data_IF_083084006667
#
_entry.id   IF_083084006667
#
_cell.length_a   1.000
_cell.length_b   1.000
_cell.length_c   1.000
_cell.angle_alpha   90.00
_cell.angle_beta   90.00
_cell.angle_gamma   90.00
#
_symmetry.space_group_name_H-M   'P 1'
#
loop_
_entity.id
_entity.type
_entity.pdbx_description
1 polymer ?
#
# COMPACT_ATOMS: atom_id res chain seq x y z
N UNK A 1 -1.09 27.66 2.70
CA UNK A 1 -1.34 26.40 1.78
C UNK A 1 -1.45 25.59 2.29
N UNK A 2 -2.60 24.35 1.44
CA UNK A 2 -2.79 23.53 2.09
C UNK A 2 -1.28 22.48 2.21
N UNK A 3 -1.45 21.32 3.20
CA UNK A 3 -0.36 20.33 3.56
C UNK A 3 -0.27 19.51 2.24
N UNK A 4 0.59 19.07 2.25
CA UNK A 4 0.87 17.79 1.25
C UNK A 4 0.49 16.73 1.61
N UNK A 5 0.53 15.68 0.57
CA UNK A 5 -0.08 14.30 1.15
C UNK A 5 1.15 13.49 1.62
N UNK A 6 2.15 14.04 1.03
CA UNK A 6 3.44 13.15 1.81
C UNK A 6 3.79 13.61 3.27
N UNK A 7 3.32 14.84 3.56
CA UNK A 7 3.43 15.69 5.11
C UNK A 7 2.42 15.08 5.67
N UNK A 8 1.39 14.98 5.33
CA UNK A 8 0.57 14.19 6.26
C UNK A 8 0.69 12.62 6.31
N UNK A 9 1.00 12.13 5.43
CA UNK A 9 1.96 10.60 5.97
C UNK A 9 2.80 10.22 7.13
N UNK A 10 3.99 11.69 6.69
CA UNK A 10 4.88 11.56 7.93
C UNK A 10 4.53 12.19 9.03
N UNK A 11 3.30 13.00 9.05
CA UNK A 11 2.48 12.67 10.50
C UNK A 11 1.87 11.96 10.88
N UNK A 12 1.22 11.12 10.51
CA UNK A 12 0.68 10.14 10.69
C UNK A 12 1.33 9.09 11.16
N UNK A 13 2.61 8.86 10.82
CA UNK A 13 3.28 8.25 11.05
C UNK A 13 4.23 8.69 12.41
N UNK A 14 4.62 9.45 12.95
CA UNK A 14 5.12 10.34 14.08
C UNK A 14 3.95 10.50 15.11
N UNK A 15 2.44 10.51 14.72
CA UNK A 15 1.25 10.69 15.85
C UNK A 15 0.73 9.27 15.90
N UNK A 16 1.17 8.18 15.41
CA UNK A 16 0.77 6.81 16.08
C UNK A 16 2.56 5.88 15.84
N UNK A 17 1.85 4.65 16.89
CA UNK A 17 2.85 3.84 17.50
C UNK A 17 2.44 2.36 17.95
N UNK A 18 2.54 1.81 16.69
CA UNK A 18 2.75 2.02 15.00
C UNK A 18 1.66 2.31 14.89
N UNK A 19 1.48 3.39 13.35
CA UNK A 19 0.90 3.55 12.23
C UNK A 19 -0.09 2.36 11.93
N UNK A 20 -1.26 2.09 11.83
CA UNK A 20 -2.04 1.62 10.71
C UNK A 20 -2.29 1.76 9.29
N UNK A 21 -1.70 1.00 8.57
CA UNK A 21 -1.84 1.31 7.21
C UNK A 21 -2.95 0.04 6.30
N UNK A 22 -4.40 0.48 6.02
CA UNK A 22 -5.19 -0.71 5.47
C UNK A 22 -4.87 -0.05 4.06
N UNK A 23 -4.86 -1.85 3.34
CA UNK A 23 -4.96 -1.84 1.87
C UNK A 23 -6.06 -1.58 1.22
N UNK A 24 -6.23 -0.73 0.44
CA UNK A 24 -8.04 -0.37 -0.17
C UNK A 24 -7.52 -0.39 -2.27
N UNK A 25 -8.46 -1.04 -2.37
CA UNK A 25 -8.20 -1.52 -4.65
C UNK A 25 -9.07 -0.45 -5.01
N UNK A 26 -9.94 0.28 -4.80
CA UNK A 26 -10.73 1.47 -5.29
C UNK A 26 -11.12 2.78 -4.52
N UNK A 27 -11.65 3.51 -5.06
CA UNK A 27 -11.95 4.71 -4.67
C UNK A 27 -12.93 4.23 -3.53
N UNK A 28 -14.06 3.61 -3.61
CA UNK A 28 -14.60 3.03 -2.43
C UNK A 28 -14.53 2.92 -1.69
N UNK A 29 -13.43 1.72 -1.20
CA UNK A 29 -13.10 0.94 -0.18
C UNK A 29 -11.94 2.05 0.50
N UNK A 30 -11.34 3.01 -0.10
CA UNK A 30 -10.85 4.30 -0.13
C UNK A 30 -11.89 4.95 1.33
N UNK A 31 -12.82 5.31 0.38
CA UNK A 31 -14.14 6.11 1.57
C UNK A 31 -14.24 5.12 2.44
N UNK A 32 -14.11 4.04 2.58
CA UNK A 32 -14.79 2.94 3.88
C UNK A 32 -13.74 2.75 5.35
N UNK A 33 -12.26 3.29 4.56
CA UNK A 33 -11.50 3.58 5.50
C UNK A 33 -11.33 4.65 5.99
N UNK A 34 -11.33 5.75 5.43
CA UNK A 34 -11.57 7.07 6.30
C UNK A 34 -12.87 7.24 6.87
N UNK A 35 -14.18 6.78 6.61
CA UNK A 35 -15.01 6.70 7.37
C UNK A 35 -14.65 5.95 8.67
N UNK A 36 -13.89 4.75 8.78
CA UNK A 36 -13.58 3.75 10.00
C UNK A 36 -12.59 4.86 10.48
N UNK A 37 -11.68 6.53 10.19
CA UNK A 37 -10.81 6.79 10.78
C UNK A 37 -9.79 6.04 10.57
N UNK A 38 -8.99 5.38 9.67
CA UNK A 38 -7.83 5.58 9.38
C UNK A 38 -6.27 6.42 8.75
N UNK A 39 -5.98 7.05 9.15
CA UNK A 39 -4.28 8.24 9.29
C UNK A 39 -3.79 7.50 7.54
N UNK A 40 -4.07 6.72 7.06
CA UNK A 40 -3.03 6.32 6.25
C UNK A 40 -3.53 4.93 5.82
N UNK A 41 -3.89 5.06 3.82
CA UNK A 41 -3.98 3.61 3.38
C UNK A 41 -3.09 3.28 2.12
N UNK A 42 -3.78 2.22 2.03
CA UNK A 42 -2.32 1.60 0.50
C UNK A 42 -3.04 1.17 -0.41
N UNK A 43 -2.17 1.25 -1.30
CA UNK A 43 -2.39 0.59 -2.95
C UNK A 43 -1.13 -0.60 -3.05
N UNK A 44 -1.96 -1.67 -3.24
CA UNK A 44 -1.10 -2.80 -3.49
C UNK A 44 -0.93 -3.11 -4.91
N UNK A 45 0.32 -3.25 -5.64
CA UNK A 45 0.82 -3.27 -6.71
C UNK A 45 -0.13 -5.16 -7.53
N UNK A 46 0.27 -6.12 -6.49
CA UNK A 46 -0.73 -7.59 -6.48
C UNK A 46 -2.32 -6.98 -6.16
N UNK A 47 -3.03 -6.57 -5.66
CA UNK A 47 -4.34 -6.00 -5.56
C UNK A 47 -4.62 -5.39 -6.63
N UNK A 48 -3.84 -4.33 -7.35
CA UNK A 48 -3.90 -3.98 -8.72
C UNK A 48 -4.05 -4.87 -9.40
N UNK A 49 -2.97 -5.80 -9.90
CA UNK A 49 -2.83 -6.70 -11.10
C UNK A 49 -4.33 -7.74 -10.82
N UNK A 50 -5.03 -7.92 -9.33
CA UNK A 50 -5.76 -8.85 -9.05
C UNK A 50 -7.51 -8.53 -9.52
N UNK A 51 -7.60 -7.27 -8.72
CA UNK A 51 -8.91 -6.56 -8.87
C UNK A 51 -9.28 -5.80 -10.22
N UNK A 52 -8.35 -5.21 -10.76
CA UNK A 52 -8.54 -4.10 -11.87
C UNK A 52 -8.20 -4.57 -13.15
N UNK A 53 -7.22 -5.80 -12.94
CA UNK A 53 -6.48 -7.15 -14.30
C UNK A 53 -6.95 -8.21 -14.57
N UNK A 54 -7.13 -8.70 -12.97
CA UNK A 54 -7.80 -9.74 -13.37
C UNK A 54 -6.52 -10.96 -13.57
N UNK A 55 -5.01 -10.21 -13.60
CA UNK A 55 -3.80 -11.18 -13.78
C UNK A 55 -3.00 -11.08 -12.48
N UNK A 56 -2.05 -12.00 -12.57
CA UNK A 56 -1.57 -12.81 -11.26
C UNK A 56 -0.05 -11.91 -10.73
N UNK A 57 0.12 -11.08 -9.57
CA UNK A 57 1.06 -10.25 -9.36
C UNK A 57 2.63 -11.37 -9.51
N UNK A 58 2.95 -11.33 -10.72
CA UNK A 58 4.25 -11.49 -11.76
C UNK A 58 4.92 -10.15 -12.60
N UNK A 59 4.67 -8.74 -11.92
CA UNK A 59 5.56 -7.88 -13.00
C UNK A 59 4.65 -7.56 -14.14
N UNK A 60 3.50 -7.99 -14.09
CA UNK A 60 2.49 -8.00 -15.16
C UNK A 60 2.10 -6.46 -15.55
N UNK A 61 1.46 -5.96 -14.37
CA UNK A 61 1.07 -4.49 -14.27
C UNK A 61 1.83 -3.59 -14.97
N UNK A 62 1.58 -2.14 -15.31
CA UNK A 62 2.37 -1.22 -15.69
C UNK A 62 2.22 0.21 -14.72
N UNK A 63 3.20 1.13 -15.04
CA UNK A 63 2.88 2.55 -13.90
C UNK A 63 1.33 3.05 -14.15
N UNK A 64 1.18 3.03 -15.85
CA UNK A 64 -0.66 3.76 -16.44
C UNK A 64 -1.50 2.71 -15.62
N UNK A 65 -1.54 1.23 -15.14
CA UNK A 65 -2.62 0.38 -14.17
C UNK A 65 -2.22 0.96 -12.95
N UNK A 66 -1.41 1.50 -12.32
CA UNK A 66 -1.49 2.01 -11.15
C UNK A 66 -2.06 3.45 -11.00
N UNK A 67 -1.83 3.85 -12.13
CA UNK A 67 -1.94 5.12 -12.04
C UNK A 67 -3.34 5.54 -11.89
N UNK A 68 -4.12 4.68 -13.09
CA UNK A 68 -5.59 4.96 -12.81
C UNK A 68 -5.81 4.53 -11.55
N UNK A 69 -5.84 3.76 -10.65
CA UNK A 69 -6.66 3.57 -9.47
C UNK A 69 -5.95 4.36 -8.39
N UNK A 70 -4.97 4.70 -8.54
CA UNK A 70 -4.07 6.00 -7.90
C UNK A 70 -4.88 7.06 -7.73
N UNK A 71 -5.29 7.90 -9.01
CA UNK A 71 -6.25 9.25 -9.27
C UNK A 71 -7.48 8.32 -8.97
N UNK A 72 -8.60 7.69 -8.98
CA UNK A 72 -9.71 7.52 -8.42
C UNK A 72 -9.68 7.57 -7.20
N UNK A 73 -8.92 6.32 -6.42
CA UNK A 73 -8.37 7.25 -4.95
C UNK A 73 -8.26 8.12 -4.23
N UNK A 74 -7.04 8.99 -4.74
CA UNK A 74 -6.86 10.08 -4.25
C UNK A 74 -7.82 11.37 -4.55
N UNK A 75 -8.86 11.22 -6.12
CA UNK A 75 -9.86 12.17 -6.01
C UNK A 75 -11.15 12.14 -4.95
N UNK A 76 -11.19 10.71 -4.41
CA UNK A 76 -12.46 10.61 -3.04
C UNK A 76 -11.51 10.89 -1.94
N UNK A 77 -10.90 10.39 -1.43
CA UNK A 77 -10.32 10.91 0.08
C UNK A 77 -9.12 11.69 0.33
N UNK A 78 -9.03 12.18 1.23
CA UNK A 78 -7.89 13.40 1.90
C UNK A 78 -7.02 12.50 2.75
N UNK A 79 -7.20 11.35 3.13
CA UNK A 79 -6.40 10.38 4.07
C UNK A 79 -4.97 9.93 2.83
N UNK A 80 -3.70 10.18 3.31
CA UNK A 80 -2.71 10.17 2.61
C UNK A 80 -2.24 8.63 2.14
N UNK A 81 -2.13 8.59 0.40
CA UNK A 81 -1.80 7.10 -0.05
C UNK A 81 -0.35 6.44 -0.10
N UNK A 82 -0.24 5.51 0.42
CA UNK A 82 1.19 4.92 0.15
C UNK A 82 0.77 3.96 -1.13
N UNK A 83 1.91 3.85 -1.99
CA UNK A 83 1.68 3.09 -3.10
C UNK A 83 2.81 2.41 -3.60
N UNK A 84 2.27 0.96 -4.03
CA UNK A 84 3.38 0.14 -4.18
C UNK A 84 3.83 0.26 -5.78
N UNK A 85 4.82 0.50 -5.91
CA UNK A 85 5.47 0.49 -7.11
C UNK A 85 6.79 -0.40 -8.03
N UNK A 86 6.24 -1.80 -7.02
CA UNK A 86 7.24 -2.66 -7.81
C UNK A 86 8.68 -2.33 -8.07
N UNK A 87 9.18 -2.75 -8.97
CA UNK A 87 11.15 -2.52 -9.08
C UNK A 87 10.76 -0.58 -9.73
N UNK A 88 10.12 -0.29 -10.04
CA UNK A 88 9.92 1.05 -10.81
C UNK A 88 9.45 1.61 -11.53
N UNK A 89 9.35 0.33 -12.85
CA UNK A 89 8.78 -0.02 -14.11
C UNK A 89 9.97 0.45 -15.13
N UNK A 90 11.48 0.08 -14.84
CA UNK A 90 12.58 0.75 -15.89
C UNK A 90 13.64 1.05 -14.86
N UNK A 91 14.61 1.92 -15.87
CA UNK A 91 15.45 2.53 -15.05
C UNK A 91 15.49 3.76 -14.36
N UNK A 92 16.63 4.45 -14.06
CA UNK A 92 15.98 5.35 -13.48
C UNK A 92 15.42 6.52 -13.96
N UNK A 93 15.12 6.47 -15.30
CA UNK A 93 14.18 7.63 -15.78
C UNK A 93 12.96 7.17 -15.50
N UNK A 94 12.75 5.50 -15.55
CA UNK A 94 11.38 5.70 -15.49
C UNK A 94 11.12 5.44 -13.98
N UNK A 95 11.51 5.20 -13.41
CA UNK A 95 11.00 5.65 -11.58
C UNK A 95 11.46 7.11 -11.38
N UNK A 96 12.31 7.94 -12.06
CA UNK A 96 11.58 9.48 -12.12
C UNK A 96 10.64 10.00 -12.59
N UNK A 97 10.37 8.95 -13.48
CA UNK A 97 8.49 9.77 -14.36
C UNK A 97 7.46 8.78 -13.33
N UNK A 98 8.07 7.56 -12.63
CA UNK A 98 7.11 7.07 -11.43
C UNK A 98 6.41 8.58 -10.18
N UNK A 99 7.59 8.30 -9.60
CA UNK A 99 7.98 9.70 -8.81
C UNK A 99 6.98 10.84 -8.88
N UNK A 100 7.31 11.39 -9.97
CA UNK A 100 6.61 12.66 -10.69
C UNK A 100 5.08 12.61 -11.15
N UNK A 101 4.82 10.99 -10.91
CA UNK A 101 3.56 10.60 -11.46
C UNK A 101 2.82 10.60 -10.43
N UNK A 102 3.47 10.00 -9.43
CA UNK A 102 2.51 9.78 -8.23
C UNK A 102 2.32 11.11 -7.45
N UNK A 103 3.17 11.78 -7.49
CA UNK A 103 2.78 13.22 -6.62
C UNK A 103 1.99 14.02 -7.38
N UNK A 104 2.07 14.10 -8.74
CA UNK A 104 1.09 14.82 -9.50
C UNK A 104 -0.05 14.21 -8.90
N UNK A 105 -0.50 12.58 -8.93
CA UNK A 105 -2.18 12.14 -8.69
C UNK A 105 -2.37 12.20 -7.53
N UNK A 106 -1.72 13.03 -6.35
CA UNK A 106 -1.97 12.86 -5.03
C UNK A 106 -1.55 11.94 -4.16
N UNK A 107 -0.36 11.29 -4.59
CA UNK A 107 0.08 10.10 -3.92
C UNK A 107 0.66 10.69 -2.49
N UNK A 108 0.82 10.05 -1.27
CA UNK A 108 1.72 10.50 -0.19
C UNK A 108 3.22 9.69 -0.02
N UNK A 109 3.19 8.79 -0.57
CA UNK A 109 4.60 8.14 -1.19
C UNK A 109 4.74 6.84 -1.90
N UNK A 110 5.83 5.91 -2.28
CA UNK A 110 5.56 5.19 -2.68
C UNK A 110 6.78 4.01 -1.65
N UNK A 111 6.80 2.64 -2.15
CA UNK A 111 7.67 1.93 -1.89
C UNK A 111 8.35 1.31 -3.07
N UNK A 112 9.59 1.34 -3.51
CA UNK A 112 10.16 0.63 -4.12
C UNK A 112 11.29 -0.81 -4.06
N UNK A 113 11.45 -1.75 -4.50
CA UNK A 113 11.85 -2.89 -3.79
C UNK A 113 13.23 -3.31 -4.40
N UNK A 114 14.13 -4.29 -4.15
CA UNK A 114 15.24 -4.30 -4.90
C UNK A 114 15.06 -6.07 -5.74
N UNK A 115 13.81 -6.45 -5.55
CA UNK A 115 13.93 -7.66 -6.56
C UNK A 115 14.24 -7.28 -8.51
N UNK A 116 14.68 -8.09 -9.15
CA UNK A 116 14.40 -8.17 -10.78
C UNK A 116 13.24 -7.92 -11.23
N UNK A 117 13.28 -7.07 -12.36
CA UNK A 117 12.18 -6.53 -12.88
C UNK A 117 10.85 -7.70 -13.09
N UNK A 118 11.11 -9.24 -13.36
CA UNK A 118 10.48 -10.20 -13.36
C UNK A 118 10.13 -10.29 -12.21
N UNK A 119 9.47 -9.76 -11.23
CA UNK A 119 9.33 -9.93 -9.80
C UNK A 119 8.85 -10.97 -9.51
N UNK A 120 8.60 -11.70 -8.09
CA UNK A 120 7.60 -12.51 -7.37
C UNK A 120 7.10 -11.44 -5.95
N UNK A 121 5.56 -12.30 -5.97
CA UNK A 121 4.79 -11.65 -4.68
C UNK A 121 6.11 -12.22 -3.58
N UNK A 122 6.09 -11.18 -2.52
CA UNK A 122 7.17 -11.08 -1.80
C UNK A 122 7.13 -12.15 -0.58
N UNK A 123 6.09 -13.15 -0.73
CA UNK A 123 5.44 -14.28 0.32
C UNK A 123 6.11 -15.58 -0.43
N UNK A 124 6.26 -15.38 -1.87
CA UNK A 124 6.98 -16.52 -2.61
C UNK A 124 8.46 -17.26 -2.69
N UNK A 125 8.51 -18.66 -3.03
CA UNK A 125 10.37 -18.84 -2.91
C UNK A 125 10.22 -18.50 -4.73
N UNK A 126 11.71 -18.74 -4.49
CA UNK A 126 12.30 -18.56 -5.76
C UNK A 126 12.97 -16.84 -6.38
N UNK A 127 12.67 -15.65 -5.53
CA UNK A 127 12.95 -13.94 -5.59
C UNK A 127 14.48 -14.06 -6.32
N UNK A 128 14.80 -13.39 -7.24
CA UNK A 128 15.56 -12.71 -7.44
C UNK A 128 16.22 -11.62 -7.35
N UNK A 129 17.13 -11.04 -6.79
CA UNK A 129 17.09 -9.58 -6.34
C UNK A 129 18.27 -8.69 -7.09
N UNK A 130 18.26 -7.72 -7.06
CA UNK A 130 19.77 -6.86 -8.00
C UNK A 130 20.87 -6.74 -6.55
N UNK A 131 22.09 -6.52 -7.27
CA UNK A 131 22.70 -6.13 -6.22
C UNK A 131 22.44 -4.67 -5.35
N UNK A 132 23.16 -4.54 -4.35
CA UNK A 132 22.75 -3.43 -3.25
C UNK A 132 23.12 -2.31 -3.83
N UNK A 133 23.93 -2.46 -4.77
CA UNK A 133 24.73 -1.08 -5.89
C UNK A 133 23.55 -0.77 -6.76
N UNK A 134 22.82 -1.44 -7.37
CA UNK A 134 21.32 -1.26 -8.77
C UNK A 134 20.36 -0.54 -7.56
N UNK A 135 20.58 -1.43 -6.34
CA UNK A 135 18.65 -0.22 -5.04
C UNK A 135 19.03 0.80 -4.95
N UNK A 136 20.48 0.83 -4.87
CA UNK A 136 21.17 2.34 -4.39
C UNK A 136 20.97 3.53 -5.16
N UNK A 137 21.03 2.88 -6.53
CA UNK A 137 20.76 3.89 -7.73
C UNK A 137 18.98 3.85 -7.77
N UNK A 138 18.13 2.88 -7.91
CA UNK A 138 16.67 3.01 -7.95
C UNK A 138 16.21 4.18 -6.82
N UNK A 139 17.06 4.43 -5.81
CA UNK A 139 16.44 5.26 -4.44
C UNK A 139 16.80 6.39 -4.73
N UNK A 140 17.81 6.83 -5.26
CA UNK A 140 18.71 7.96 -5.58
C UNK A 140 17.94 8.55 -6.84
N UNK A 141 17.73 7.63 -7.75
CA UNK A 141 16.83 8.17 -8.76
C UNK A 141 15.69 8.74 -8.67
N UNK A 142 14.65 7.80 -7.76
CA UNK A 142 13.62 8.20 -6.83
C UNK A 142 13.60 9.00 -5.84
N UNK A 143 14.25 9.56 -5.17
CA UNK A 143 14.98 10.91 -3.86
C UNK A 143 14.65 12.24 -4.98
N UNK A 144 16.07 11.82 -6.39
CA UNK A 144 16.01 13.31 -6.75
C UNK A 144 14.62 13.48 -7.57
N UNK A 145 14.01 12.58 -7.77
CA UNK A 145 12.88 12.87 -8.76
C UNK A 145 11.94 13.69 -8.06
N UNK A 146 11.82 13.82 -6.42
CA UNK A 146 10.65 14.55 -6.05
C UNK A 146 10.24 15.85 -5.74
N UNK A 147 9.12 16.24 -6.39
CA UNK A 147 8.53 17.87 -6.60
C UNK A 147 8.25 18.23 -5.49
N UNK A 148 7.49 17.27 -4.54
CA UNK A 148 7.19 17.53 -3.39
C UNK A 148 8.20 17.29 -1.87
N UNK A 149 8.76 17.73 -1.59
CA UNK A 149 9.88 17.41 -0.63
C UNK A 149 9.82 16.20 0.58
N UNK A 150 8.55 16.61 1.22
CA UNK A 150 7.86 15.34 1.74
C UNK A 150 7.05 13.87 1.46
N UNK A 151 7.45 13.98 -0.02
CA UNK A 151 7.08 12.96 -0.26
C UNK A 151 7.77 11.71 -0.01
N UNK A 152 7.05 10.71 0.46
CA UNK A 152 7.76 9.46 0.68
C UNK A 152 8.10 8.58 0.20
N UNK A 153 9.82 7.75 0.19
CA UNK A 153 10.35 7.01 -0.73
C UNK A 153 10.82 5.93 0.14
N UNK A 154 10.17 4.80 0.42
CA UNK A 154 9.98 3.74 1.33
C UNK A 154 10.87 2.66 0.23
N UNK A 155 12.13 2.41 0.54
CA UNK A 155 12.72 1.23 0.36
C UNK A 155 12.58 -0.41 0.97
N UNK A 156 12.33 -1.09 0.10
CA UNK A 156 11.84 -2.52 0.18
C UNK A 156 12.99 -3.25 -0.27
N UNK A 157 13.21 -4.27 0.96
CA UNK A 157 14.33 -5.38 0.82
C UNK A 157 13.56 -7.17 0.98
N UNK A 158 13.70 -7.79 -0.36
CA UNK A 158 13.42 -8.94 -0.29
C UNK A 158 14.52 -10.12 0.40
N UNK A 159 15.62 -9.57 0.48
CA UNK A 159 16.67 -10.22 0.87
C UNK A 159 17.11 -11.43 1.62
N UNK A 160 16.00 -10.90 2.67
CA UNK A 160 15.94 -11.93 4.12
C UNK A 160 15.73 -13.21 3.56
N UNK A 161 14.92 -13.44 3.20
CA UNK A 161 14.82 -15.07 2.17
C UNK A 161 16.06 -15.52 1.26
N UNK A 162 17.16 -14.40 0.92
CA UNK A 162 18.05 -15.35 0.04
C UNK A 162 19.27 -15.01 0.48
N UNK A 163 19.64 -14.26 1.15
CA UNK A 163 20.88 -13.52 1.79
C UNK A 163 20.89 -14.05 3.07
N UNK A 164 19.65 -13.89 4.00
CA UNK A 164 19.58 -14.02 5.55
C UNK A 164 19.72 -12.80 6.17
N UNK A 165 19.77 -12.39 7.77
CA UNK A 165 18.65 -11.45 8.35
C UNK A 165 20.75 -10.16 7.91
N UNK A 166 21.56 -10.66 8.73
CA UNK A 166 22.56 -9.80 8.25
C UNK A 166 22.66 -8.82 7.10
N UNK A 167 22.92 -9.73 6.00
CA UNK A 167 23.08 -8.96 4.80
C UNK A 167 21.67 -8.12 4.28
N UNK A 168 20.32 -8.60 5.04
CA UNK A 168 19.31 -7.66 4.77
C UNK A 168 19.54 -5.97 6.09
N UNK A 169 20.30 -6.26 6.56
CA UNK A 169 20.07 -5.59 7.84
C UNK A 169 21.50 -4.53 6.92
N UNK A 170 22.31 -4.92 6.45
CA UNK A 170 23.67 -4.01 5.77
C UNK A 170 22.62 -3.57 4.27
N UNK A 171 22.12 -4.07 3.41
CA UNK A 171 20.90 -3.52 2.83
C UNK A 171 20.43 -2.44 2.97
N UNK A 172 19.19 -2.74 4.19
CA UNK A 172 18.35 -1.49 4.66
C UNK A 172 19.67 -0.29 5.39
N UNK A 173 21.02 -0.97 5.87
CA UNK A 173 21.61 0.73 6.13
C UNK A 173 21.85 1.53 4.61
N UNK A 174 22.31 0.59 3.70
CA UNK A 174 22.96 1.18 2.42
C UNK A 174 21.61 2.20 1.91
N UNK A 175 20.23 1.96 1.69
CA UNK A 175 19.40 2.37 1.28
C UNK A 175 18.91 3.79 2.45
N UNK A 176 19.22 3.67 3.89
CA UNK A 176 18.88 4.50 4.15
C UNK A 176 20.29 5.63 4.09
N UNK A 177 21.13 5.52 4.00
CA UNK A 177 22.30 5.99 3.45
C UNK A 177 21.67 6.67 1.91
N UNK A 178 21.23 5.96 1.31
CA UNK A 178 20.82 6.45 0.01
C UNK A 178 19.43 7.67 -0.34
N UNK A 179 19.35 7.70 0.75
CA UNK A 179 18.01 8.60 1.51
C UNK A 179 16.82 8.12 1.13
N UNK A 180 16.61 6.90 1.16
CA UNK A 180 15.24 6.44 2.03
C UNK A 180 14.90 7.10 3.11
N UNK A 181 13.24 7.68 2.80
CA UNK A 181 12.64 8.03 3.97
C UNK A 181 12.15 6.81 5.29
N UNK A 182 11.71 5.66 4.84
CA UNK A 182 10.89 4.52 4.99
C UNK A 182 12.02 3.15 4.46
N UNK A 183 11.71 2.06 5.59
CA UNK A 183 12.12 0.66 5.39
C UNK A 183 10.85 -0.48 5.60
N UNK A 184 10.62 -1.26 4.08
CA UNK A 184 10.24 -2.58 4.05
C UNK A 184 10.69 -3.39 4.39
N UNK A 185 11.28 -4.19 5.36
CA UNK A 185 11.65 -5.55 5.29
C UNK A 185 10.66 -6.63 4.94
N UNK A 186 11.03 -7.60 3.66
CA UNK A 186 10.07 -8.57 3.71
C UNK A 186 9.72 -9.56 3.87
N UNK A 187 9.01 -10.23 4.41
CA UNK A 187 9.18 -11.63 5.28
C UNK A 187 10.14 -11.60 6.54
N UNK A 188 9.79 -10.63 7.19
CA UNK A 188 10.68 -10.88 8.59
C UNK A 188 9.49 -12.22 9.36
N UNK A 189 9.93 -13.02 9.62
CA UNK A 189 9.05 -14.54 10.64
C UNK A 189 9.23 -14.20 12.22
N UNK A 190 10.27 -12.87 12.62
CA UNK A 190 10.53 -13.16 14.06
C UNK A 190 10.36 -11.48 14.64
N UNK A 191 9.92 -11.34 15.52
CA UNK A 191 10.02 -10.17 16.25
C UNK A 191 11.11 -9.81 16.81
N UNK A 192 11.70 -10.54 16.98
CA UNK A 192 13.50 -10.40 17.49
C UNK A 192 14.74 -9.87 16.06
N UNK A 193 13.97 -10.20 15.07
CA UNK A 193 14.92 -9.78 13.51
C UNK A 193 14.39 -8.00 13.64
N UNK A 194 12.76 -7.56 13.49
CA UNK A 194 12.52 -6.49 13.63
C UNK A 194 13.55 -5.25 14.52
N UNK A 195 13.84 -5.96 15.79
CA UNK A 195 14.79 -5.15 17.06
C UNK A 195 15.93 -5.55 16.32
N UNK A 196 16.98 -5.93 16.12
CA UNK A 196 17.82 -6.18 15.24
C UNK A 196 17.83 -5.18 14.45
N UNK A 197 17.23 -5.34 13.31
CA UNK A 197 17.01 -4.10 12.24
C UNK A 197 16.91 -2.77 12.69
N UNK A 198 15.94 -2.61 14.18
CA UNK A 198 16.05 -1.12 14.42
C UNK A 198 17.41 -0.80 15.59
N UNK A 199 18.08 -1.53 15.45
CA UNK A 199 19.59 -0.61 16.43
C UNK A 199 20.20 -0.14 15.14
N UNK A 200 20.23 -0.54 13.61
CA UNK A 200 20.87 -0.24 13.04
C UNK A 200 20.46 0.89 12.17
N UNK A 201 19.19 1.04 12.07
CA UNK A 201 18.50 1.99 11.06
C UNK A 201 17.20 3.27 12.26
N UNK A 202 17.53 4.26 11.30
CA UNK A 202 16.97 5.52 12.46
C UNK A 202 15.56 5.59 11.54
N UNK A 203 15.40 5.28 10.48
CA UNK A 203 14.34 5.65 9.54
C UNK A 203 13.35 4.81 10.17
N UNK A 204 11.80 4.82 9.79
CA UNK A 204 10.57 4.07 10.11
C UNK A 204 10.83 2.72 9.09
N UNK A 205 10.28 1.70 10.25
CA UNK A 205 10.22 0.51 9.80
C UNK A 205 8.80 -0.05 9.68
N UNK A 206 8.65 -0.27 8.46
CA UNK A 206 7.33 -0.92 8.17
C UNK A 206 7.44 -2.71 8.19
N UNK A 207 6.20 -3.14 8.98
CA UNK A 207 5.70 -4.44 9.01
C UNK A 207 4.59 -5.14 8.19
N UNK A 208 4.71 -5.98 7.52
CA UNK A 208 3.56 -6.17 6.04
C UNK A 208 3.49 -7.81 7.11
N UNK A 209 2.01 -7.02 7.50
CA UNK A 209 0.92 -8.60 8.12
C UNK A 209 -0.34 -8.92 7.30
N UNK A 210 0.74 -9.68 6.35
CA UNK A 210 -0.25 -10.41 5.10
C UNK A 210 -0.78 -11.94 5.76
N UNK A 211 -2.25 -12.13 5.42
CA UNK A 211 -2.47 -13.50 5.49
C UNK A 211 -2.45 -14.35 4.65
N UNK A 212 -1.86 -15.59 4.86
CA UNK A 212 -1.54 -16.95 3.96
C UNK A 212 0.12 -16.47 3.84
N UNK A 213 0.71 -15.64 4.44
CA UNK A 213 1.89 -14.84 4.15
C UNK A 213 3.08 -15.79 4.67
N UNK A 214 4.63 -15.16 5.04
CA UNK A 214 5.49 -16.25 5.93
C UNK A 214 5.85 -15.46 6.90
N UNK A 215 5.05 -14.05 7.12
CA UNK A 215 5.08 -13.85 8.30
C UNK A 215 4.40 -14.01 9.40
N UNK A 216 3.95 -14.51 10.74
CA UNK A 216 3.06 -14.62 11.47
C UNK A 216 2.26 -13.24 11.16
N UNK A 217 0.39 -13.57 11.88
CA UNK A 217 -0.11 -12.56 12.07
C UNK A 217 0.10 -11.83 13.60
N UNK A 218 1.53 -11.43 13.69
CA UNK A 218 1.93 -10.60 15.19
C UNK A 218 0.67 -8.93 15.65
N UNK A 219 0.71 -9.22 16.57
CA UNK A 219 -0.14 -8.22 17.15
C UNK A 219 0.22 -6.73 16.65
N UNK A 220 -0.18 -5.29 16.50
CA UNK A 220 0.48 -4.37 16.62
C UNK A 220 1.24 -3.79 17.44
N UNK A 221 0.76 -4.08 18.98
CA UNK A 221 1.58 -3.48 20.10
C UNK A 221 2.96 -4.31 19.94
N UNK A 222 2.92 -5.81 19.72
CA UNK A 222 4.10 -6.55 19.93
C UNK A 222 5.46 -5.62 18.42
N UNK A 223 4.30 -5.85 17.41
CA UNK A 223 5.05 -4.83 16.73
C UNK A 223 6.11 -3.56 16.99
N UNK A 224 5.04 -3.08 17.10
CA UNK A 224 5.93 -1.45 18.35
C UNK A 224 6.69 -2.13 19.39
N UNK A 225 6.40 -2.38 19.88
CA UNK A 225 6.91 -2.79 21.10
C UNK A 225 9.02 -3.56 20.51
N UNK A 226 8.96 -4.06 18.94
CA UNK A 226 10.17 -4.65 18.49
C UNK A 226 10.44 -3.72 17.49
N UNK A 227 10.29 -2.49 17.34
CA UNK A 227 10.72 -1.08 16.71
C UNK A 227 10.11 -0.66 15.54
N UNK A 228 8.98 -1.67 15.21
CA UNK A 228 8.06 -1.39 13.71
C UNK A 228 7.44 0.19 14.51
N UNK A 229 7.63 0.59 13.50
CA UNK A 229 6.78 2.05 12.85
C UNK A 229 5.76 2.20 12.31
N UNK A 230 5.67 1.28 11.28
CA UNK A 230 4.32 1.05 10.41
C UNK A 230 3.99 -0.08 10.84
N UNK A 231 2.38 -0.65 10.75
CA UNK A 231 1.95 -2.11 10.18
C UNK A 231 1.07 -2.00 9.23
N UNK A 232 1.35 -2.87 8.06
CA UNK A 232 0.42 -2.99 6.83
C UNK A 232 -0.33 -4.30 6.79
N UNK A 233 -1.63 -3.66 6.46
CA UNK A 233 -2.29 -4.85 5.88
C UNK A 233 -3.05 -5.04 4.86
N UNK A 234 -2.18 -5.23 3.73
CA UNK A 234 -2.10 -5.22 2.16
C UNK A 234 -3.48 -5.45 1.56
N UNK A 235 -3.98 -6.47 2.13
CA UNK A 235 -5.03 -7.23 1.15
C UNK A 235 -6.07 -7.86 1.88
N UNK A 236 -6.23 -7.64 3.25
CA UNK A 236 -7.23 -7.76 4.26
C UNK A 236 -8.68 -7.92 4.02
N UNK A 237 -9.18 -6.46 3.69
CA UNK A 237 -10.64 -5.97 2.82
C UNK A 237 -10.60 -6.33 1.94
N UNK A 238 -9.68 -6.43 0.52
CA UNK A 238 -10.11 -7.01 -0.80
C UNK A 238 -10.16 -8.83 -0.82
N UNK A 239 -9.84 -9.73 0.12
CA UNK A 239 -9.64 -11.06 0.56
C UNK A 239 -11.33 -11.20 0.86
N UNK A 240 -11.56 -10.61 1.98
CA UNK A 240 -12.64 -10.32 2.66
C UNK A 240 -13.77 -10.17 1.44
N UNK A 241 -14.23 -8.93 0.73
CA UNK A 241 -14.73 -9.00 -0.70
C UNK A 241 -14.40 -10.09 -0.99
N UNK A 242 -13.51 -10.54 -1.67
CA UNK A 242 -13.69 -11.50 -2.48
C UNK A 242 -14.44 -12.91 -2.27
N UNK A 243 -14.15 -13.01 -0.97
CA UNK A 243 -15.09 -13.96 -0.78
C UNK A 243 -16.40 -13.85 -0.37
N UNK A 244 -17.04 -12.90 0.35
CA UNK A 244 -18.23 -12.76 0.19
C UNK A 244 -19.07 -12.61 -1.39
N UNK A 245 -18.33 -11.80 -2.53
CA UNK A 245 -18.69 -12.08 -3.83
C UNK A 245 -19.04 -13.80 -4.26
N UNK A 246 -17.85 -14.47 -3.75
CA UNK A 246 -18.02 -15.79 -4.39
C UNK A 246 -19.16 -16.23 -3.86
N UNK A 247 -19.72 -16.02 -2.65
CA UNK A 247 -20.04 -16.78 -1.63
C UNK A 247 -21.94 -16.51 -2.60
N UNK A 248 -21.86 -15.07 -2.69
CA UNK A 248 -22.92 -14.49 -3.47
C UNK A 248 -23.24 -15.01 -4.48
N UNK A 249 -22.41 -15.21 -5.70
CA UNK A 249 -22.33 -15.75 -6.95
C UNK A 249 -23.03 -17.74 -6.28
N UNK A 250 -22.55 -17.89 -5.74
CA UNK A 250 -22.58 -19.38 -5.43
C UNK A 250 -24.03 -19.55 -5.15
N UNK A 251 -24.79 -18.67 -3.98
CA UNK A 251 -25.96 -18.64 -3.74
C UNK A 251 -27.09 -18.10 -4.67
N UNK A 252 -27.09 -16.95 -5.50
CA UNK A 252 -27.73 -16.46 -6.93
C UNK A 252 -27.61 -18.07 -8.25
N UNK A 253 -26.47 -18.73 -8.01
CA UNK A 253 -26.94 -19.85 -8.95
C UNK A 253 -27.65 -20.87 -8.38
N UNK A 254 -27.84 -20.95 -7.22
CA UNK A 254 -28.95 -22.31 -6.26
C UNK A 254 -29.97 -21.63 -6.28
N UNK A 255 -29.95 -20.87 -5.87
CA UNK A 255 -32.03 -20.34 -5.41
C UNK A 255 -32.66 -19.35 -6.18
N UNK A 256 -33.48 -19.10 -6.38
CA UNK A 256 -34.62 -18.46 -7.38
C UNK A 256 -34.15 -16.65 -7.10
N UNK A 257 -33.65 -16.32 -5.86
CA UNK A 257 -33.91 -15.02 -5.40
C UNK A 257 -32.56 -15.10 -4.45
N UNK A 258 -32.08 -13.92 -4.08
CA UNK A 258 -31.11 -13.28 -2.81
C UNK A 258 -31.74 -12.92 -1.79
N UNK A 259 -32.81 -13.30 -1.26
CA UNK A 259 -33.12 -13.22 0.04
C UNK A 259 -32.39 -13.34 1.25
N UNK A 260 -31.89 -14.50 1.15
CA UNK A 260 -30.96 -14.75 1.71
C UNK A 260 -29.37 -14.23 2.17
N UNK A 261 -29.30 -13.99 1.13
CA UNK A 261 -28.03 -12.93 1.80
C UNK A 261 -28.28 -11.29 2.05
N UNK A 262 -29.64 -10.63 1.99
CA UNK A 262 -29.54 -9.45 2.37
C UNK A 262 -28.89 -9.04 3.75
N UNK A 263 -29.08 -9.71 4.58
CA UNK A 263 -28.26 -9.62 6.15
C UNK A 263 -27.10 -9.96 6.26
N UNK A 264 -26.36 -9.91 5.24
CA UNK A 264 -24.97 -9.41 4.82
C UNK A 264 -24.67 -8.59 4.06
N UNK A 265 -25.23 -7.80 3.37
CA UNK A 265 -24.92 -6.54 2.46
C UNK A 265 -25.05 -5.25 3.30
N UNK A 266 -24.54 -4.64 2.44
CA UNK A 266 -24.64 -3.17 3.41
C UNK A 266 -26.21 -2.66 2.36
N UNK A 267 -26.64 -1.77 3.72
CA UNK A 267 -27.70 -1.16 2.76
C UNK A 267 -27.82 -0.05 2.10
N UNK A 268 -29.22 0.18 1.06
CA UNK A 268 -28.95 1.64 0.50
C UNK A 268 -28.24 2.75 1.18
N UNK A 269 -29.25 2.67 2.66
CA UNK A 269 -28.88 4.36 3.33
C UNK A 269 -27.39 4.10 3.76
N UNK A 270 -26.69 3.01 4.22
CA UNK A 270 -25.19 2.70 4.96
C UNK A 270 -24.39 3.30 3.21
N UNK A 271 -24.68 2.60 2.24
CA UNK A 271 -23.87 2.51 0.70
C UNK A 271 -24.23 4.85 0.19
N UNK A 272 -25.53 5.51 0.61
CA UNK A 272 -25.47 6.69 0.44
C UNK A 272 -24.75 7.72 1.57
N UNK A 273 -24.90 6.94 2.54
CA UNK A 273 -24.08 7.98 3.63
C UNK A 273 -22.44 8.02 3.52
N UNK A 274 -22.20 6.93 2.70
CA UNK A 274 -20.64 6.88 2.27
C UNK A 274 -19.77 7.91 1.37
N UNK A 275 -21.16 7.63 0.63
CA UNK A 275 -20.97 8.92 -0.67
C UNK A 275 -21.42 9.84 -0.83
N UNK A 276 -21.80 10.59 0.16
CA UNK A 276 -22.65 11.64 0.46
C UNK A 276 -23.50 11.79 0.35
N UNK A 277 -24.36 11.12 -0.68
CA UNK A 277 -25.37 10.83 -1.87
C UNK A 277 -26.54 12.61 -1.69
N UNK A 278 -27.08 12.60 -0.01
CA UNK A 278 -27.82 13.01 -0.13
C UNK A 278 -27.68 14.71 -0.45
N UNK A 279 -25.93 15.18 0.10
CA UNK A 279 -25.58 16.22 -0.39
C UNK A 279 -25.36 16.30 -2.02
N UNK A 280 -24.82 15.97 -2.59
CA UNK A 280 -25.23 15.58 -4.20
C UNK A 280 -26.64 16.09 -4.42
N UNK A 281 -27.48 15.34 -4.61
CA UNK A 281 -29.06 15.90 -4.23
C UNK A 281 -29.63 17.02 -4.22
N UNK A 282 -29.15 17.68 -3.12
CA UNK A 282 -29.57 18.87 -2.59
C UNK A 282 -28.67 19.81 -3.11
N UNK A 283 -27.68 19.76 -3.56
CA UNK A 283 -26.62 20.31 -4.98
C UNK A 283 -27.43 20.63 -5.89
N UNK A 284 -27.97 19.35 -6.53
CA UNK A 284 -28.62 19.23 -7.73
C UNK A 284 -29.89 19.97 -8.03
N UNK A 285 -31.06 19.81 -6.84
CA UNK A 285 -32.05 20.88 -6.46
C UNK A 285 -31.91 22.32 -6.64
N UNK A 286 -30.85 22.75 -5.67
CA UNK A 286 -30.34 24.02 -5.76
C UNK A 286 -30.05 24.45 -7.14
N UNK A 287 -29.13 23.86 -7.48
CA UNK A 287 -28.83 24.25 -8.92
C UNK A 287 -29.57 24.23 -10.33
N UNK A 288 -30.82 23.65 -10.38
CA UNK A 288 -31.98 23.63 -11.12
C UNK A 288 -33.60 23.53 -10.51
N UNK A 289 -33.42 24.86 -9.42
CA UNK A 289 -34.53 25.19 -8.85
C UNK A 289 -35.30 26.59 -10.05
N UNK A 290 -35.87 26.29 -10.63
CA UNK A 290 -36.55 27.16 -11.68
C UNK A 290 -37.55 28.22 -10.98
#
# INVERSE_FOLDING_TARGET
MAQSQGKKLKEAIKSNNPLKIVGTINAYSALLAEKEGHNAIYLSGGGVAASSLGVPDLGISSLQDVLIDVERITNVTSVPLLVDADTGWGGAFNIARTVKSFINYGAAGLHIEDQVSQKRCGHRPNKEIVSTGEMIDRIKAAVDAKTDEDFVVMARTDALANEGLYPAIERAIAYQEAGADALFPEAFIELDQYKELKKHVKIPILANITEFGKTPLFGCEELGRSGVDIVLYPLTAFRAMSKAAEEVFKEIKKSDNQESLIKNMQTRDELYDVLDYHSFEAKLDELFKN
#
